data_IF_207953560920
#
_entry.id   IF_207953560920
#
_cell.length_a   1.000
_cell.length_b   1.000
_cell.length_c   1.000
_cell.angle_alpha   90.00
_cell.angle_beta   90.00
_cell.angle_gamma   90.00
#
_symmetry.space_group_name_H-M   'P 1'
#
loop_
_entity.id
_entity.type
_entity.pdbx_description
1 polymer ?
#
# COMPACT_ATOMS: atom_id res chain seq x y z
N UNK A 1 -25.72 2.58 -17.45
CA UNK A 1 -24.30 2.48 -17.41
C UNK A 1 -23.89 3.96 -17.94
N UNK A 2 -24.60 4.48 -18.48
CA UNK A 2 -24.02 6.51 -18.40
C UNK A 2 -23.66 6.89 -16.80
N UNK A 3 -24.56 6.60 -15.68
CA UNK A 3 -24.09 7.32 -14.85
C UNK A 3 -23.03 6.88 -13.98
N UNK A 4 -22.95 4.96 -13.94
CA UNK A 4 -21.70 4.37 -13.75
C UNK A 4 -20.34 5.11 -14.30
N UNK A 5 -20.26 5.33 -15.49
CA UNK A 5 -19.44 5.60 -16.46
C UNK A 5 -18.69 7.27 -15.87
N UNK A 6 -19.92 7.92 -15.56
CA UNK A 6 -19.60 9.02 -14.79
C UNK A 6 -18.99 9.37 -13.54
N UNK A 7 -19.30 8.22 -13.03
CA UNK A 7 -19.09 8.44 -11.43
C UNK A 7 -17.72 8.01 -11.31
N UNK A 8 -16.87 6.89 -12.09
CA UNK A 8 -15.80 5.99 -12.61
C UNK A 8 -15.10 7.17 -13.07
N UNK A 9 -15.29 8.10 -14.48
CA UNK A 9 -14.52 8.98 -14.93
C UNK A 9 -14.46 10.02 -13.63
N UNK A 10 -15.21 10.60 -13.22
CA UNK A 10 -14.77 11.56 -11.85
C UNK A 10 -14.07 10.97 -10.58
N UNK A 11 -14.40 10.17 -10.51
CA UNK A 11 -12.93 9.20 -9.49
C UNK A 11 -11.42 9.07 -10.38
N UNK A 12 -11.57 8.77 -11.21
CA UNK A 12 -10.20 8.89 -12.18
C UNK A 12 -9.47 10.63 -12.22
N UNK A 13 -10.83 11.36 -12.61
CA UNK A 13 -10.21 12.82 -12.82
C UNK A 13 -9.75 13.43 -11.18
N UNK A 14 -10.27 12.98 -10.12
CA UNK A 14 -9.35 13.84 -8.87
C UNK A 14 -8.53 12.87 -8.95
N UNK A 15 -7.76 11.43 -9.07
CA UNK A 15 -6.65 10.97 -8.37
C UNK A 15 -5.43 10.93 -9.57
N UNK A 16 -6.19 11.27 -10.95
CA UNK A 16 -5.11 11.86 -11.92
C UNK A 16 -4.46 13.11 -11.60
N UNK A 17 -5.96 14.25 -11.06
CA UNK A 17 -5.62 15.72 -10.69
C UNK A 17 -4.35 15.96 -9.47
N UNK A 18 -4.21 14.78 -8.44
CA UNK A 18 -3.91 14.88 -7.60
C UNK A 18 -2.61 14.38 -7.06
N UNK A 19 -2.61 12.85 -8.24
CA UNK A 19 -1.80 11.97 -8.14
C UNK A 19 -0.43 12.67 -8.39
N UNK A 20 0.62 11.64 -7.62
CA UNK A 20 2.06 11.46 -8.42
C UNK A 20 2.29 11.23 -9.48
N UNK A 21 2.86 11.52 -10.72
CA UNK A 21 2.89 10.93 -12.09
C UNK A 21 3.89 10.25 -12.05
N UNK A 22 4.08 10.12 -11.05
CA UNK A 22 5.90 8.90 -11.05
C UNK A 22 5.04 7.64 -10.42
N UNK A 23 3.90 7.10 -10.14
CA UNK A 23 3.61 6.46 -9.64
C UNK A 23 2.17 6.19 -10.19
N UNK A 24 1.73 6.63 -11.26
CA UNK A 24 0.57 6.11 -12.11
C UNK A 24 0.42 4.46 -12.52
N UNK A 25 1.99 4.48 -12.93
CA UNK A 25 1.83 3.01 -13.84
C UNK A 25 1.85 2.08 -12.88
N UNK A 26 1.97 1.71 -11.61
CA UNK A 26 1.91 1.00 -10.82
C UNK A 26 0.89 0.26 -10.65
N UNK A 27 0.78 -0.69 -10.54
CA UNK A 27 -0.33 -1.84 -10.16
C UNK A 27 -1.06 -1.65 -9.36
N UNK A 28 -2.27 -1.27 -9.04
CA UNK A 28 -3.68 -0.78 -8.23
C UNK A 28 -3.74 0.46 -8.12
N UNK A 29 -2.87 1.30 -8.72
CA UNK A 29 -2.62 3.02 -8.56
C UNK A 29 -3.48 3.31 -9.78
N UNK A 30 -3.78 2.86 -10.87
CA UNK A 30 -4.35 3.22 -12.40
C UNK A 30 -5.86 3.36 -11.75
N UNK A 31 -6.54 3.07 -11.07
CA UNK A 31 -7.91 3.09 -10.59
C UNK A 31 -8.16 2.32 -9.20
N UNK A 32 -9.14 3.33 -8.36
CA UNK A 32 -9.72 2.81 -7.14
C UNK A 32 -10.26 1.29 -7.10
N UNK A 33 -10.60 1.01 -8.55
CA UNK A 33 -11.40 -0.70 -8.13
C UNK A 33 -10.61 -1.37 -8.15
N UNK A 34 -9.84 -1.97 -8.61
CA UNK A 34 -9.07 -3.21 -8.35
C UNK A 34 -8.37 -3.13 -6.93
N UNK A 35 -8.37 -2.13 -5.91
CA UNK A 35 -7.69 -1.90 -4.48
C UNK A 35 -9.25 -2.84 -3.93
N UNK A 36 -10.59 -1.95 -3.92
CA UNK A 36 -11.95 -2.33 -3.72
C UNK A 36 -12.18 -3.36 -4.24
N UNK A 37 -12.14 -3.81 -4.97
CA UNK A 37 -12.00 -5.62 -5.42
C UNK A 37 -11.94 -6.02 -4.79
N UNK A 38 -10.56 -6.38 -4.50
CA UNK A 38 -9.61 -7.17 -3.44
C UNK A 38 -9.63 -6.89 -2.04
N UNK A 39 -10.68 -5.78 -1.61
CA UNK A 39 -10.84 -5.78 -0.13
C UNK A 39 -12.25 -6.54 -0.55
N UNK A 40 -12.70 -6.49 -0.84
CA UNK A 40 -14.46 -7.25 -1.20
C UNK A 40 -14.17 -8.38 -1.28
N UNK A 41 -13.20 -8.71 -1.82
CA UNK A 41 -12.83 -10.53 -2.35
C UNK A 41 -12.18 -10.92 -1.11
N UNK A 42 -11.37 -10.60 -0.61
CA UNK A 42 -11.28 -10.98 0.60
C UNK A 42 -11.59 -10.84 2.24
N UNK A 43 -12.74 -10.06 2.31
CA UNK A 43 -13.61 -10.12 3.34
C UNK A 43 -14.66 -11.21 3.16
N UNK A 44 -15.21 -11.46 1.60
CA UNK A 44 -15.59 -12.65 1.22
C UNK A 44 -15.28 -13.86 1.20
N UNK A 45 -13.82 -13.93 1.60
CA UNK A 45 -13.16 -15.06 1.26
C UNK A 45 -13.05 -15.45 2.60
N UNK A 46 -12.49 -14.24 3.86
CA UNK A 46 -12.77 -15.02 4.84
C UNK A 46 -13.90 -14.99 6.01
N UNK A 47 -14.38 -14.15 6.10
CA UNK A 47 -16.40 -14.24 6.56
C UNK A 47 -16.61 -15.17 6.11
N UNK A 48 -17.31 -15.56 4.99
CA UNK A 48 -18.25 -16.76 4.04
C UNK A 48 -17.69 -17.81 3.87
N UNK A 49 -16.29 -17.61 3.10
CA UNK A 49 -15.49 -19.26 2.75
C UNK A 49 -14.93 -19.53 3.64
N UNK A 50 -14.57 -19.26 4.25
CA UNK A 50 -13.04 -19.76 5.38
C UNK A 50 -13.61 -20.64 6.44
N UNK A 51 -15.23 -19.81 7.23
CA UNK A 51 -15.65 -20.46 7.92
C UNK A 51 -16.81 -21.59 7.87
N UNK A 52 -16.91 -21.40 6.12
CA UNK A 52 -17.89 -22.79 5.15
C UNK A 52 -16.58 -23.68 5.20
N UNK A 53 -15.31 -23.91 5.00
CA UNK A 53 -14.44 -24.78 4.73
C UNK A 53 -13.89 -25.54 5.72
N UNK A 54 -13.68 -24.68 7.04
CA UNK A 54 -13.42 -25.16 8.28
C UNK A 54 -14.72 -25.98 9.10
N UNK A 55 -15.57 -26.18 9.15
CA UNK A 55 -16.93 -26.61 9.51
C UNK A 55 -16.81 -28.23 9.86
N UNK A 56 -16.06 -28.58 8.79
CA UNK A 56 -16.12 -30.06 8.61
C UNK A 56 -14.54 -31.19 9.01
N UNK A 57 -13.83 -30.03 9.03
CA UNK A 57 -11.77 -29.92 8.89
C UNK A 57 -11.19 -29.94 10.50
N UNK A 58 -10.61 -30.80 10.86
CA UNK A 58 -9.77 -30.22 12.52
C UNK A 58 -8.94 -29.13 12.11
N UNK A 59 -8.56 -28.15 13.12
CA UNK A 59 -7.56 -27.08 12.98
C UNK A 59 -5.95 -27.64 12.12
N UNK A 60 -6.48 -26.66 11.25
CA UNK A 60 -4.70 -26.19 10.85
C UNK A 60 -3.53 -26.40 11.68
N UNK A 61 -2.10 -27.15 11.79
CA UNK A 61 -1.26 -26.69 12.33
C UNK A 61 -0.38 -26.03 11.80
N UNK A 62 -0.60 -24.87 11.57
CA UNK A 62 0.27 -24.05 10.66
C UNK A 62 1.53 -23.30 11.37
N UNK A 63 2.06 -23.77 12.21
CA UNK A 63 2.85 -23.18 13.80
C UNK A 63 4.02 -22.87 12.73
N UNK A 64 4.48 -23.83 11.83
CA UNK A 64 5.99 -23.81 11.31
C UNK A 64 5.44 -22.43 10.22
N UNK A 65 4.48 -22.45 9.51
CA UNK A 65 4.33 -21.71 8.38
C UNK A 65 4.28 -20.22 9.01
N UNK A 66 3.58 -20.19 10.20
CA UNK A 66 3.37 -18.73 10.94
C UNK A 66 4.75 -18.17 11.86
N UNK A 67 5.71 -19.01 11.91
CA UNK A 67 7.31 -18.81 12.19
C UNK A 67 7.76 -18.07 11.18
N UNK A 68 7.63 -18.58 9.97
CA UNK A 68 8.49 -18.58 8.54
C UNK A 68 7.94 -17.08 8.02
N UNK A 69 6.83 -16.96 8.14
CA UNK A 69 5.87 -15.91 7.80
C UNK A 69 6.52 -14.70 8.52
N UNK A 70 6.26 -15.25 9.85
CA UNK A 70 6.95 -13.92 10.85
C UNK A 70 8.27 -13.27 10.73
N UNK A 71 9.19 -14.50 10.40
CA UNK A 71 10.57 -14.10 9.96
C UNK A 71 10.68 -13.56 8.88
N UNK A 72 9.88 -13.84 7.82
CA UNK A 72 9.35 -13.05 6.94
C UNK A 72 9.57 -11.51 6.85
N UNK A 73 8.34 -11.49 7.41
CA UNK A 73 7.87 -9.76 8.08
C UNK A 73 8.94 -9.31 8.22
N UNK A 74 9.74 -9.39 9.72
CA UNK A 74 10.46 -9.17 10.27
C UNK A 74 11.88 -8.77 9.47
N UNK A 75 12.13 -9.24 8.31
CA UNK A 75 13.40 -8.95 7.28
C UNK A 75 12.98 -7.81 5.98
N UNK A 76 11.73 -8.16 5.49
CA UNK A 76 10.77 -7.52 5.05
C UNK A 76 10.82 -5.75 5.88
N UNK A 77 10.58 -5.79 7.15
CA UNK A 77 10.54 -4.34 7.75
C UNK A 77 11.47 -3.80 8.16
N UNK A 78 12.83 -4.70 7.90
CA UNK A 78 14.15 -4.40 8.31
C UNK A 78 14.84 -3.95 7.14
N UNK A 79 14.48 -4.12 6.02
CA UNK A 79 14.97 -3.80 4.42
C UNK A 79 14.56 -2.69 4.19
N UNK A 80 12.65 -2.29 4.59
CA UNK A 80 12.04 -1.12 4.26
C UNK A 80 12.75 0.01 5.48
N UNK A 81 12.74 -0.60 6.38
CA UNK A 81 13.49 0.62 7.43
C UNK A 81 15.22 0.97 6.71
N UNK A 82 15.94 0.26 6.24
CA UNK A 82 17.45 0.44 5.69
C UNK A 82 17.02 1.37 4.74
N UNK A 83 16.48 1.07 3.94
CA UNK A 83 15.98 2.16 2.63
C UNK A 83 15.73 3.70 3.12
N UNK A 84 14.95 3.23 3.70
CA UNK A 84 14.18 5.06 4.38
C UNK A 84 15.27 5.13 5.44
N UNK A 85 15.74 4.61 6.25
CA UNK A 85 16.78 5.57 6.90
C UNK A 85 17.96 6.05 6.07
N UNK A 86 18.48 5.46 5.40
CA UNK A 86 19.37 5.93 4.10
C UNK A 86 19.05 7.39 3.42
N UNK A 87 17.63 7.04 2.51
CA UNK A 87 17.07 8.11 1.57
C UNK A 87 16.63 9.53 2.36
N UNK A 88 16.07 8.87 4.09
CA UNK A 88 16.13 9.86 5.19
C UNK A 88 17.14 10.85 5.83
N UNK A 89 18.09 9.86 5.94
CA UNK A 89 19.35 10.22 6.81
C UNK A 89 20.23 11.51 5.75
N UNK A 90 19.73 11.09 4.34
CA UNK A 90 20.66 12.08 3.68
C UNK A 90 20.03 13.58 3.25
N UNK A 91 18.48 13.06 3.00
CA UNK A 91 17.62 14.40 3.27
C UNK A 91 17.44 15.17 4.46
N UNK A 92 17.65 14.80 5.61
CA UNK A 92 18.10 15.40 6.86
C UNK A 92 19.07 15.82 6.99
N UNK A 93 20.76 15.41 6.45
CA UNK A 93 21.99 15.89 6.38
C UNK A 93 21.76 17.09 5.00
N UNK A 94 21.01 17.10 4.29
CA UNK A 94 20.36 18.30 3.21
C UNK A 94 19.54 19.34 3.53
N UNK A 95 18.65 18.76 4.56
CA UNK A 95 17.52 20.12 4.99
C UNK A 95 17.91 20.73 6.25
N UNK A 96 19.21 19.87 6.91
CA UNK A 96 19.92 20.46 8.05
C UNK A 96 20.93 21.69 7.24
N UNK A 97 21.45 21.78 6.68
CA UNK A 97 22.17 22.66 5.72
C UNK A 97 21.28 23.99 5.40
N UNK A 98 19.84 23.65 5.32
CA UNK A 98 19.11 25.11 4.51
C UNK A 98 18.49 26.16 5.03
N UNK A 99 19.09 26.83 6.49
CA UNK A 99 18.57 27.71 7.07
C UNK A 99 19.09 29.17 6.43
N UNK A 100 20.28 29.29 5.74
CA UNK A 100 20.84 30.63 6.18
C UNK A 100 20.73 31.20 4.27
N UNK A 101 20.33 30.41 3.28
CA UNK A 101 20.89 31.24 1.83
C UNK A 101 19.29 31.67 1.20
N UNK A 102 17.88 31.84 1.66
CA UNK A 102 16.50 32.04 1.43
C UNK A 102 16.58 33.81 1.70
N UNK A 103 17.58 33.88 2.75
CA UNK A 103 17.41 35.48 3.56
C UNK A 103 17.55 36.47 3.09
N UNK A 104 18.82 36.26 2.03
CA UNK A 104 19.93 37.40 1.35
C UNK A 104 19.61 37.72 0.23
N UNK A 105 18.17 37.67 -0.64
CA UNK A 105 17.28 38.25 -1.85
C UNK A 105 16.02 38.79 -1.24
N UNK A 106 16.15 39.64 -0.20
CA UNK A 106 15.31 40.45 -0.72
C UNK A 106 15.66 41.87 0.42
#
# INVERSE_FOLDING_TARGET
MALIMKYIDSMQRYMDSYGDSRTKDWPMMSSPFPTLAVCLTYVYLVKVLGPRLMENRKPFQLQNTLIIYNAAQVIFSAWLFYEVCIINGLIWWSLADQPTKKKKNN
#
